data_IF_246404096492
#
_entry.id   IF_246404096492
#
_cell.length_a   1.000
_cell.length_b   1.000
_cell.length_c   1.000
_cell.angle_alpha   90.00
_cell.angle_beta   90.00
_cell.angle_gamma   90.00
#
_symmetry.space_group_name_H-M   'P 1'
#
loop_
_entity.id
_entity.type
_entity.pdbx_description
1 polymer ?
#
# COMPACT_ATOMS: atom_id res chain seq x y z
N UNK A 1 17.50 -16.80 22.45
CA UNK A 1 16.38 -15.68 22.62
C UNK A 1 16.47 -14.62 22.84
N UNK A 2 17.72 -14.23 22.15
CA UNK A 2 18.74 -12.69 22.47
C UNK A 2 18.53 -11.78 21.44
N UNK A 3 18.33 -12.59 19.86
CA UNK A 3 18.32 -12.08 18.75
C UNK A 3 17.26 -10.82 18.25
N UNK A 4 16.22 -11.72 18.97
CA UNK A 4 14.65 -10.39 18.87
C UNK A 4 14.93 -9.18 19.73
N UNK A 5 15.38 -9.02 20.69
CA UNK A 5 15.57 -8.00 21.62
C UNK A 5 16.58 -6.78 20.94
N UNK A 6 18.01 -7.62 20.43
CA UNK A 6 18.98 -6.81 20.32
C UNK A 6 19.17 -5.29 19.30
N UNK A 7 17.95 -5.45 18.46
CA UNK A 7 17.71 -4.43 17.28
C UNK A 7 16.32 -2.97 18.17
N UNK A 8 15.96 -3.96 19.32
CA UNK A 8 14.91 -2.92 20.17
C UNK A 8 15.52 -2.41 20.40
N UNK A 9 16.72 -2.43 21.23
CA UNK A 9 17.78 -2.00 21.99
C UNK A 9 18.61 -1.64 21.37
N UNK A 10 19.60 -1.54 20.09
CA UNK A 10 20.06 -0.64 19.45
C UNK A 10 19.62 0.44 19.02
N UNK A 11 20.20 1.13 18.83
CA UNK A 11 20.15 2.40 18.49
C UNK A 11 19.53 3.20 17.40
N UNK A 12 20.32 2.33 16.45
CA UNK A 12 20.27 1.76 14.80
C UNK A 12 18.52 1.25 14.50
N UNK A 13 18.06 0.68 15.26
CA UNK A 13 16.81 0.10 15.44
C UNK A 13 15.55 1.00 15.73
N UNK A 14 16.08 1.67 16.86
CA UNK A 14 15.09 2.71 17.60
C UNK A 14 15.24 3.86 16.53
N UNK A 15 16.40 4.25 16.36
CA UNK A 15 16.03 5.30 15.28
C UNK A 15 15.24 5.12 13.93
N UNK A 16 15.58 3.99 13.67
CA UNK A 16 14.60 3.12 12.19
C UNK A 16 12.88 3.73 12.67
N UNK A 17 12.24 3.15 14.22
CA UNK A 17 11.25 3.29 14.43
C UNK A 17 10.84 4.89 14.59
N UNK A 18 11.67 5.56 15.20
CA UNK A 18 11.35 6.57 14.98
C UNK A 18 11.16 7.36 14.02
N UNK A 19 11.87 6.95 12.96
CA UNK A 19 11.64 7.67 11.79
C UNK A 19 10.74 7.24 10.89
N UNK A 20 9.80 6.34 10.84
CA UNK A 20 9.15 5.14 10.35
C UNK A 20 8.13 5.80 10.78
N UNK A 21 7.78 5.67 12.11
CA UNK A 21 6.30 6.21 12.82
C UNK A 21 5.17 7.37 12.36
N UNK A 22 6.07 8.79 12.25
CA UNK A 22 5.06 9.72 12.07
C UNK A 22 3.96 9.22 10.43
N UNK A 23 4.51 8.53 9.67
CA UNK A 23 4.44 7.88 8.43
C UNK A 23 3.41 6.77 8.69
N UNK A 24 3.94 6.12 9.75
CA UNK A 24 3.05 4.75 10.15
C UNK A 24 1.75 5.21 10.22
N UNK A 25 1.38 5.87 11.32
CA UNK A 25 0.27 6.45 11.96
C UNK A 25 -0.52 7.35 11.37
N UNK A 26 0.27 8.20 10.27
CA UNK A 26 -0.98 8.80 8.97
C UNK A 26 -1.22 7.86 7.79
N UNK A 27 -1.16 6.24 7.70
CA UNK A 27 -1.02 5.89 6.81
C UNK A 27 -0.72 6.02 5.16
N UNK A 28 0.83 6.30 5.58
CA UNK A 28 1.64 6.95 4.16
C UNK A 28 2.81 5.94 4.33
N UNK A 29 3.15 4.98 4.89
CA UNK A 29 4.32 4.24 5.09
C UNK A 29 5.00 3.64 3.93
N UNK A 30 3.94 3.51 3.18
CA UNK A 30 4.20 3.15 1.71
C UNK A 30 5.10 3.97 1.01
N UNK A 31 4.46 5.10 0.99
CA UNK A 31 4.87 6.28 0.33
C UNK A 31 6.31 6.85 0.75
N UNK A 32 6.67 6.77 2.30
CA UNK A 32 7.40 7.20 2.97
C UNK A 32 8.81 6.18 2.73
N UNK A 33 8.50 5.16 2.40
CA UNK A 33 9.30 4.04 1.96
C UNK A 33 9.61 4.09 0.43
N UNK A 34 8.72 4.27 -0.65
CA UNK A 34 9.04 5.12 -1.63
C UNK A 34 10.14 6.17 -1.77
N UNK A 35 9.99 7.25 -1.17
CA UNK A 35 10.61 8.56 -1.12
C UNK A 35 11.59 8.58 -0.77
N UNK A 36 11.73 7.84 0.72
CA UNK A 36 13.29 7.42 1.29
C UNK A 36 14.14 6.45 0.88
N UNK A 37 13.84 5.75 -0.79
CA UNK A 37 14.48 4.79 -0.99
C UNK A 37 14.77 3.71 -0.02
N UNK A 38 14.00 3.30 0.83
CA UNK A 38 14.48 2.02 1.52
C UNK A 38 14.37 0.67 0.93
N UNK A 39 15.46 -0.15 0.93
CA UNK A 39 15.44 -0.92 0.10
C UNK A 39 14.42 -2.37 0.80
N UNK A 40 12.99 -2.36 0.08
CA UNK A 40 12.31 -3.39 0.35
C UNK A 40 12.81 -5.15 0.48
N UNK A 41 13.15 -5.41 -0.07
CA UNK A 41 13.72 -6.49 -0.58
C UNK A 41 15.23 -7.18 -0.09
N UNK A 42 16.02 -5.92 0.18
CA UNK A 42 17.38 -6.32 0.76
C UNK A 42 17.40 -6.84 1.93
N UNK A 43 17.78 -8.14 2.53
CA UNK A 43 18.10 -8.76 3.78
C UNK A 43 19.21 -8.42 4.70
N UNK A 44 19.96 -7.67 4.29
CA UNK A 44 21.27 -7.12 4.43
C UNK A 44 21.16 -5.59 5.73
N UNK A 45 19.73 -4.80 5.76
CA UNK A 45 19.93 -3.63 6.31
C UNK A 45 19.36 -4.34 7.96
N UNK A 46 19.85 -3.26 8.70
CA UNK A 46 19.32 -3.31 10.21
C UNK A 46 17.34 -2.85 9.78
N UNK A 47 17.21 -4.25 11.03
CA UNK A 47 15.59 -4.91 10.74
C UNK A 47 14.43 -3.71 11.11
N UNK A 48 13.86 -3.01 9.79
CA UNK A 48 12.81 -2.00 9.97
C UNK A 48 11.85 -3.17 10.74
N UNK A 49 11.25 -2.59 11.77
CA UNK A 49 10.26 -3.20 12.57
C UNK A 49 8.73 -2.81 11.95
N UNK A 50 8.75 -1.44 10.91
CA UNK A 50 7.44 -0.93 10.55
C UNK A 50 7.87 -1.54 9.53
N UNK A 51 8.66 -1.16 8.50
CA UNK A 51 8.60 -2.08 6.95
C UNK A 51 7.16 -2.78 6.51
N UNK A 52 6.66 -3.71 7.28
CA UNK A 52 5.41 -3.78 6.61
C UNK A 52 4.35 -3.03 6.92
N UNK A 53 3.97 -1.94 7.55
CA UNK A 53 2.71 -1.15 7.46
C UNK A 53 2.53 -0.84 6.03
N UNK A 54 3.62 -0.78 5.26
CA UNK A 54 2.79 -0.43 3.91
C UNK A 54 1.47 -0.86 3.59
N UNK A 55 1.24 -2.49 3.57
CA UNK A 55 0.22 -3.27 3.06
C UNK A 55 -1.27 -2.66 3.68
N UNK A 56 -1.09 -2.17 5.23
CA UNK A 56 -2.04 -1.82 6.12
C UNK A 56 -1.97 0.07 5.76
N UNK A 57 -1.15 0.10 5.36
CA UNK A 57 -1.67 1.97 4.53
C UNK A 57 -2.00 1.90 3.51
N UNK A 58 -2.03 0.91 2.44
CA UNK A 58 -3.01 0.99 1.60
C UNK A 58 -4.09 0.66 1.53
N UNK A 59 -4.54 -0.14 2.38
CA UNK A 59 -6.11 -0.78 2.98
C UNK A 59 -6.56 0.41 3.98
N UNK A 60 -5.79 1.04 4.63
CA UNK A 60 -6.47 2.50 5.41
C UNK A 60 -6.74 3.36 4.23
N UNK A 61 -6.31 3.29 2.84
CA UNK A 61 -5.87 4.84 2.43
C UNK A 61 -7.66 4.04 1.23
N UNK A 62 -7.29 2.78 1.06
CA UNK A 62 -8.68 2.69 0.27
C UNK A 62 -9.76 2.54 1.15
N UNK A 63 -10.00 2.56 2.18
CA UNK A 63 -11.07 2.62 3.33
C UNK A 63 -11.69 3.87 3.86
N UNK A 64 -10.45 4.95 3.30
CA UNK A 64 -11.02 6.18 3.61
C UNK A 64 -11.95 6.58 2.05
N UNK A 65 -11.04 6.01 0.98
CA UNK A 65 -11.19 6.71 -0.33
C UNK A 65 -12.50 6.09 -0.56
N UNK A 66 -12.58 4.74 -0.87
CA UNK A 66 -13.51 3.85 -1.60
C UNK A 66 -15.05 4.13 -1.29
N UNK A 67 -15.69 4.26 0.28
CA UNK A 67 -16.54 4.26 0.56
C UNK A 67 -17.61 5.50 0.44
N UNK A 68 -17.10 6.82 0.14
CA UNK A 68 -17.45 7.71 -0.05
C UNK A 68 -17.72 7.94 -1.87
N UNK A 69 -16.97 7.57 -2.47
CA UNK A 69 -16.82 7.10 -3.74
C UNK A 69 -17.87 6.11 -4.45
N UNK A 70 -17.96 4.71 -3.79
CA UNK A 70 -19.02 4.08 -3.78
C UNK A 70 -20.55 4.68 -3.87
N UNK A 71 -20.39 4.91 -2.41
CA UNK A 71 -21.54 5.93 -2.33
C UNK A 71 -22.09 7.11 -3.39
N UNK A 72 -21.16 7.18 -3.69
CA UNK A 72 -21.61 8.54 -4.35
C UNK A 72 -22.01 7.44 -6.19
N UNK A 73 -20.95 6.90 -6.72
CA UNK A 73 -21.78 5.91 -7.50
C UNK A 73 -22.42 5.59 -7.41
N UNK A 74 -22.93 3.91 -6.46
CA UNK A 74 -24.28 3.91 -6.02
C UNK A 74 -25.55 4.62 -6.09
N UNK A 75 -25.16 5.93 -5.87
CA UNK A 75 -26.38 6.91 -5.78
C UNK A 75 -26.96 7.27 -7.09
N UNK A 76 -25.85 7.37 -7.88
CA UNK A 76 -25.96 8.37 -9.75
C UNK A 76 -25.96 7.34 -10.69
N UNK A 77 -25.36 5.88 -10.23
CA UNK A 77 -25.48 5.11 -11.49
C UNK A 77 -26.12 3.43 -11.23
N UNK A 78 -26.12 3.27 -9.78
CA UNK A 78 -26.51 2.07 -9.37
C UNK A 78 -25.40 1.15 -9.15
N UNK A 79 -26.19 -0.06 -8.62
CA UNK A 79 -24.72 -1.30 -8.06
C UNK A 79 -23.85 -1.59 -9.36
N UNK A 80 -24.87 -2.06 -10.78
CA UNK A 80 -24.28 -2.43 -11.61
C UNK A 80 -22.98 -1.49 -12.22
N UNK A 81 -23.18 -0.05 -12.14
CA UNK A 81 -22.29 0.60 -13.03
C UNK A 81 -21.15 0.74 -11.94
N UNK A 82 -20.68 0.96 -10.57
CA UNK A 82 -20.20 1.32 -9.80
C UNK A 82 -19.29 0.14 -9.39
N UNK A 83 -20.26 -1.58 -9.83
CA UNK A 83 -18.97 -2.57 -9.94
C UNK A 83 -18.29 -2.54 -11.25
N UNK A 84 -18.84 -2.11 -12.26
CA UNK A 84 -18.17 -2.06 -13.42
C UNK A 84 -17.05 -0.95 -13.52
N UNK A 85 -17.50 0.41 -12.46
CA UNK A 85 -16.52 1.28 -12.41
C UNK A 85 -14.90 0.85 -11.40
N UNK A 86 -15.33 -0.01 -10.39
CA UNK A 86 -14.56 -0.96 -9.43
C UNK A 86 -13.56 -1.73 -10.42
N UNK A 87 -14.12 -2.65 -11.24
CA UNK A 87 -13.52 -3.57 -12.00
C UNK A 87 -12.62 -2.77 -12.66
N UNK A 88 -13.05 -1.84 -13.77
CA UNK A 88 -12.21 -0.97 -14.59
C UNK A 88 -10.74 -0.29 -13.87
N UNK A 89 -10.89 0.34 -13.14
CA UNK A 89 -10.22 0.76 -11.96
C UNK A 89 -9.17 -0.04 -11.18
N UNK A 90 -9.47 -1.60 -11.36
CA UNK A 90 -8.69 -2.58 -10.38
C UNK A 90 -7.72 -2.98 -11.77
N UNK A 91 -8.22 -2.98 -13.22
CA UNK A 91 -7.69 -3.38 -14.14
C UNK A 91 -6.90 -2.27 -15.03
N UNK A 92 -6.85 -0.53 -14.63
CA UNK A 92 -5.91 -0.14 -14.69
C UNK A 92 -5.17 0.39 -13.31
N UNK A 93 -5.40 -0.62 -12.61
CA UNK A 93 -4.26 -0.67 -11.86
C UNK A 93 -3.55 -1.55 -11.80
N UNK A 94 -3.65 -2.73 -12.51
CA UNK A 94 -2.79 -3.88 -13.27
C UNK A 94 -2.03 -3.35 -14.05
N UNK A 95 -2.44 -2.81 -15.21
CA UNK A 95 -1.82 -2.49 -16.32
C UNK A 95 -0.77 -1.25 -16.02
N UNK A 96 -1.03 -0.57 -15.07
CA UNK A 96 -0.19 0.32 -14.38
C UNK A 96 0.94 0.22 -14.15
N UNK A 97 1.00 -1.35 -13.46
CA UNK A 97 1.85 -2.11 -12.40
C UNK A 97 2.65 -2.91 -13.40
N UNK A 98 2.10 -3.56 -15.07
CA UNK A 98 2.65 -3.77 -15.84
C UNK A 98 3.48 -2.99 -16.39
N UNK A 99 3.40 -1.53 -16.69
CA UNK A 99 3.68 -0.57 -17.60
C UNK A 99 4.71 0.11 -16.63
N UNK A 100 4.83 -0.03 -15.74
CA UNK A 100 5.96 0.33 -14.50
C UNK A 100 7.24 -0.88 -14.62
N UNK A 101 6.47 -2.04 -14.77
CA UNK A 101 7.39 -2.66 -14.22
C UNK A 101 9.30 -3.13 -14.58
N UNK A 102 9.25 -2.28 -15.79
CA UNK A 102 10.49 -2.79 -16.30
C UNK A 102 11.79 -1.42 -15.92
N UNK A 103 10.72 0.07 -15.04
CA UNK A 103 11.74 1.07 -14.96
C UNK A 103 12.43 0.83 -13.72
N UNK A 104 13.24 0.05 -13.53
CA UNK A 104 14.37 -0.48 -12.60
C UNK A 104 14.38 -0.55 -11.46
N UNK A 105 13.11 0.41 -10.67
CA UNK A 105 12.68 0.35 -9.38
C UNK A 105 11.62 -0.88 -8.56
N UNK A 106 11.96 -1.69 -8.36
CA UNK A 106 10.91 -2.94 -8.03
C UNK A 106 10.40 -2.36 -6.57
N UNK A 107 10.70 -1.18 -5.86
CA UNK A 107 9.78 -0.77 -4.48
C UNK A 107 9.19 -0.11 -5.23
N UNK A 108 9.25 1.09 -6.02
CA UNK A 108 8.41 1.84 -6.43
C UNK A 108 6.88 1.14 -7.16
N UNK A 109 7.09 -0.29 -8.07
CA UNK A 109 5.83 -0.92 -8.21
C UNK A 109 5.23 -2.08 -6.98
N UNK A 110 5.97 -2.22 -6.17
CA UNK A 110 5.68 -3.10 -5.29
C UNK A 110 4.76 -2.12 -3.67
N UNK A 111 4.83 -1.42 -3.49
CA UNK A 111 4.85 -0.03 -2.61
C UNK A 111 3.58 0.52 -2.88
N UNK A 112 3.72 0.65 -4.23
CA UNK A 112 2.62 1.83 -4.80
C UNK A 112 1.21 1.50 -4.66
N UNK A 113 0.20 2.28 -4.14
CA UNK A 113 -0.98 2.05 -3.65
C UNK A 113 -2.00 2.14 -5.22
N UNK A 114 -1.50 2.99 -6.47
CA UNK A 114 -1.66 3.01 -8.00
C UNK A 114 -1.45 1.60 -8.62
N UNK A 115 -0.28 0.52 -8.37
CA UNK A 115 -0.02 -0.53 -8.56
C UNK A 115 -0.56 -1.67 -7.76
N UNK A 116 -0.98 -1.38 -6.52
CA UNK A 116 -1.48 -2.76 -5.64
C UNK A 116 -2.98 -2.61 -5.13
N UNK A 117 -3.54 -1.33 -5.61
CA UNK A 117 -5.06 -1.66 -5.54
C UNK A 117 -5.97 -2.44 -5.89
N UNK A 118 -5.71 -3.11 -6.89
CA UNK A 118 -6.40 -4.07 -7.59
C UNK A 118 -7.07 -4.83 -6.80
N UNK A 119 -6.37 -5.66 -5.81
CA UNK A 119 -7.13 -7.09 -4.92
C UNK A 119 -7.98 -6.40 -4.59
N UNK A 120 -8.30 -4.88 -3.87
CA UNK A 120 -9.42 -4.56 -3.19
C UNK A 120 -10.47 -4.01 -3.89
N UNK A 121 -9.56 -3.43 -5.15
CA UNK A 121 -10.90 -2.81 -6.16
C UNK A 121 -11.66 -4.33 -6.76
N UNK A 122 -11.11 -5.20 -6.99
CA UNK A 122 -11.41 -6.45 -7.49
C UNK A 122 -12.56 -7.14 -6.69
N UNK A 123 -12.46 -6.82 -5.48
CA UNK A 123 -13.05 -7.30 -4.36
C UNK A 123 -14.49 -6.19 -4.36
N UNK A 124 -14.33 -4.56 -4.23
CA UNK A 124 -15.55 -4.20 -4.25
C UNK A 124 -16.26 -4.26 -6.06
N UNK A 125 -15.88 -4.64 -6.58
CA UNK A 125 -16.51 -4.88 -7.87
C UNK A 125 -17.43 -6.26 -8.04
N UNK A 126 -17.26 -7.14 -7.18
CA UNK A 126 -17.59 -8.75 -7.02
C UNK A 126 -18.70 -8.38 -5.89
N UNK A 127 -18.81 -7.38 -5.35
CA UNK A 127 -19.69 -7.22 -4.60
C UNK A 127 -20.62 -6.75 -4.76
N UNK A 128 -20.85 -6.40 -5.94
CA UNK A 128 -21.97 -5.33 -6.89
C UNK A 128 -22.36 -6.21 -7.80
N UNK A 129 -21.68 -7.31 -8.46
CA UNK A 129 -22.48 -8.42 -9.11
C UNK A 129 -23.38 -9.08 -8.38
#
# INVERSE_FOLDING_TARGET
MSWLITPLVSDVGFAGVTADAPAALVYLSNWWQIFSSQPYFEAAEAPRMLKHLWSLAVEEQFYIAWPPLAYFFLKKFGKQTTGLIALMLALLSTGWMWYRYDDGDPNRVYLGTDTHAMGLLLGAALACF
#
